data_IF_297347912015
#
_entry.id   IF_297347912015
#
_cell.length_a   1.000
_cell.length_b   1.000
_cell.length_c   1.000
_cell.angle_alpha   90.00
_cell.angle_beta   90.00
_cell.angle_gamma   90.00
#
_symmetry.space_group_name_H-M   'P 1'
#
loop_
_entity.id
_entity.type
_entity.pdbx_description
1 polymer ?
#
# COMPACT_ATOMS: atom_id res chain seq x y z
N UNK A 1 4.50 -16.62 13.99
CA UNK A 1 5.96 -16.74 13.29
C UNK A 1 6.86 -15.37 13.53
N UNK A 2 7.24 -15.04 14.48
CA UNK A 2 7.23 -13.35 14.81
C UNK A 2 9.03 -13.44 14.29
N UNK A 3 8.37 -12.26 13.14
CA UNK A 3 9.71 -11.78 12.09
C UNK A 3 10.67 -11.22 13.11
N UNK A 4 10.99 -11.37 13.80
CA UNK A 4 12.38 -10.35 14.81
C UNK A 4 13.08 -11.35 15.18
N UNK A 5 13.23 -12.72 15.02
CA UNK A 5 14.31 -13.02 15.14
C UNK A 5 15.36 -13.35 14.03
N UNK A 6 15.13 -13.04 13.13
CA UNK A 6 16.17 -12.91 12.33
C UNK A 6 17.49 -11.44 11.77
N UNK A 7 16.57 -10.73 12.30
CA UNK A 7 17.05 -9.20 12.58
C UNK A 7 18.29 -9.25 13.27
N UNK A 8 18.72 -10.10 13.99
CA UNK A 8 20.01 -10.50 15.13
C UNK A 8 21.17 -10.93 14.01
N UNK A 9 20.89 -10.87 12.65
CA UNK A 9 22.10 -11.05 11.84
C UNK A 9 22.36 -10.00 10.80
N UNK A 10 21.30 -8.93 10.62
CA UNK A 10 21.30 -8.14 9.85
C UNK A 10 22.85 -7.22 9.57
N UNK A 11 23.15 -7.84 8.10
CA UNK A 11 24.65 -7.12 8.29
C UNK A 11 24.64 -6.11 6.68
N UNK A 12 25.77 -5.66 6.57
CA UNK A 12 26.08 -4.97 4.79
C UNK A 12 26.05 -5.91 4.05
N UNK A 13 27.29 -6.73 4.63
CA UNK A 13 26.50 -7.99 3.37
C UNK A 13 25.75 -8.70 3.02
N UNK A 14 24.96 -9.15 3.55
CA UNK A 14 23.73 -9.55 3.14
C UNK A 14 22.67 -8.62 2.73
N UNK A 15 22.54 -7.50 3.11
CA UNK A 15 22.18 -6.23 2.53
C UNK A 15 22.82 -6.08 0.69
N UNK A 16 23.66 -6.37 0.99
CA UNK A 16 24.59 -6.04 -0.62
C UNK A 16 24.20 -7.31 -1.47
N UNK A 17 24.25 -8.25 -1.06
CA UNK A 17 24.01 -10.01 -1.64
C UNK A 17 22.43 -9.73 -1.88
N UNK A 18 21.48 -9.31 -1.37
CA UNK A 18 20.18 -9.04 -2.06
C UNK A 18 20.11 -8.18 -3.02
N UNK A 19 21.02 -6.86 -2.48
CA UNK A 19 20.99 -5.94 -4.03
C UNK A 19 20.90 -6.70 -5.03
N UNK A 20 22.65 -7.16 -5.23
CA UNK A 20 23.15 -8.10 -6.26
C UNK A 20 22.32 -8.80 -6.76
N UNK A 21 21.27 -9.69 -6.03
CA UNK A 21 20.43 -10.64 -6.52
C UNK A 21 18.98 -10.05 -7.00
N UNK A 22 19.08 -8.81 -7.22
CA UNK A 22 17.55 -7.69 -7.40
C UNK A 22 16.75 -7.83 -6.86
N UNK A 23 16.80 -8.24 -5.26
CA UNK A 23 15.89 -8.49 -4.45
C UNK A 23 16.40 -6.90 -3.27
N UNK A 24 15.56 -6.12 -4.30
CA UNK A 24 15.88 -4.59 -3.92
C UNK A 24 14.69 -3.84 -2.67
N UNK A 25 13.72 -4.80 -2.25
CA UNK A 25 12.60 -4.62 -1.36
C UNK A 25 13.57 -5.18 0.13
N UNK A 26 14.15 -6.52 0.29
CA UNK A 26 15.00 -6.98 1.43
C UNK A 26 16.09 -6.12 1.51
N UNK A 27 17.10 -5.88 0.77
CA UNK A 27 17.96 -5.06 0.86
C UNK A 27 17.84 -3.40 1.64
N UNK A 28 16.61 -2.96 0.94
CA UNK A 28 16.23 -1.46 1.39
C UNK A 28 15.59 -2.02 2.96
N UNK A 29 15.36 -3.04 3.25
CA UNK A 29 14.78 -3.10 4.75
C UNK A 29 15.48 -3.42 5.66
N UNK A 30 17.18 -3.69 5.21
CA UNK A 30 18.02 -3.89 5.61
C UNK A 30 18.82 -3.06 6.23
N UNK A 31 18.82 -2.40 5.43
CA UNK A 31 20.08 -0.53 5.01
C UNK A 31 18.82 -0.24 5.77
N UNK A 32 17.97 -0.01 6.36
CA UNK A 32 16.99 1.15 7.33
C UNK A 32 17.32 0.55 8.54
N UNK A 33 17.60 -0.61 8.72
CA UNK A 33 17.48 -1.42 9.95
C UNK A 33 19.17 -0.59 10.46
N UNK A 34 20.18 -1.03 9.66
CA UNK A 34 21.57 -0.68 9.73
C UNK A 34 21.73 0.87 10.15
N UNK A 35 20.86 1.68 9.32
CA UNK A 35 21.20 3.20 9.52
C UNK A 35 20.26 3.38 10.81
N UNK A 36 19.06 3.18 11.47
CA UNK A 36 18.71 3.33 12.47
C UNK A 36 19.22 3.10 13.68
N UNK A 37 20.40 2.49 13.68
CA UNK A 37 21.61 1.91 14.62
C UNK A 37 22.72 2.89 14.61
N UNK A 38 23.18 3.25 13.44
CA UNK A 38 24.32 3.55 12.99
C UNK A 38 23.59 4.98 11.83
N UNK A 39 23.37 6.05 12.25
CA UNK A 39 22.47 7.13 11.56
C UNK A 39 24.02 7.92 10.66
N UNK A 40 25.54 7.63 11.13
CA UNK A 40 26.60 8.51 10.59
C UNK A 40 27.16 7.70 9.89
N UNK A 41 26.26 7.03 8.53
CA UNK A 41 26.73 5.93 7.36
C UNK A 41 26.23 6.94 6.53
N UNK A 42 26.98 7.73 5.59
CA UNK A 42 26.57 8.15 4.75
C UNK A 42 26.70 7.27 3.27
N UNK A 43 27.92 6.01 3.55
CA UNK A 43 28.14 4.69 2.62
C UNK A 43 27.03 4.08 2.99
N UNK A 44 26.04 3.47 3.45
CA UNK A 44 25.06 3.16 3.67
C UNK A 44 23.67 3.50 3.31
N UNK A 45 23.88 5.13 3.81
CA UNK A 45 22.38 5.62 3.21
C UNK A 45 22.75 6.15 1.30
N UNK A 46 23.74 6.19 0.87
CA UNK A 46 23.63 6.22 -0.75
C UNK A 46 23.38 4.53 -1.16
N UNK A 47 23.88 3.82 -0.10
CA UNK A 47 23.83 2.16 -1.07
C UNK A 47 21.73 1.87 -0.44
N UNK A 48 21.57 2.82 -0.08
CA UNK A 48 20.12 2.91 0.59
C UNK A 48 18.98 3.11 -0.62
N UNK A 49 19.69 4.61 -1.08
CA UNK A 49 19.35 5.06 -2.19
C UNK A 49 19.65 4.58 -3.51
N UNK A 50 20.78 4.07 -3.70
CA UNK A 50 20.71 3.29 -5.06
C UNK A 50 20.05 2.03 -5.08
N UNK A 51 19.43 1.55 -4.26
CA UNK A 51 18.37 0.42 -4.21
C UNK A 51 16.69 0.83 -4.31
N UNK A 52 16.39 1.78 -3.73
CA UNK A 52 15.11 2.16 -3.50
C UNK A 52 15.19 2.83 -4.67
N UNK A 53 15.87 3.78 -5.72
CA UNK A 53 16.06 4.20 -7.55
C UNK A 53 15.60 2.75 -8.51
N UNK A 54 16.08 1.78 -7.97
CA UNK A 54 15.63 0.18 -8.49
C UNK A 54 14.14 0.05 -8.27
N UNK A 55 13.21 0.18 -7.34
CA UNK A 55 12.29 -0.40 -6.83
C UNK A 55 11.13 0.33 -7.89
N UNK A 56 10.12 0.09 -8.20
CA UNK A 56 8.99 0.53 -9.05
C UNK A 56 8.60 1.42 -8.02
N UNK A 57 8.04 2.34 -8.59
CA UNK A 57 6.90 3.11 -7.47
C UNK A 57 5.50 2.24 -7.43
N UNK A 58 6.40 2.15 -5.55
CA UNK A 58 5.21 1.47 -5.05
C UNK A 58 3.67 1.20 -5.60
N UNK A 59 3.36 0.46 -6.24
CA UNK A 59 1.59 0.25 -6.48
C UNK A 59 0.97 0.38 -5.57
N UNK A 60 -0.04 1.08 -5.28
CA UNK A 60 -0.39 1.58 -3.81
C UNK A 60 0.00 2.32 -2.65
N UNK A 61 0.25 3.19 -3.20
CA UNK A 61 0.31 4.99 -2.46
C UNK A 61 -1.08 5.09 -2.10
N UNK A 62 -1.18 5.89 -1.24
CA UNK A 62 -1.93 6.61 -0.41
C UNK A 62 -2.99 7.06 -1.51
N UNK A 63 -2.78 7.77 -2.92
CA UNK A 63 -3.68 7.99 -3.57
C UNK A 63 -4.15 7.27 -3.85
N UNK A 64 -3.85 5.93 -4.52
CA UNK A 64 -4.20 4.40 -5.43
C UNK A 64 -4.95 3.76 -4.39
N UNK A 65 -5.14 3.95 -2.64
CA UNK A 65 -6.18 3.70 -1.84
C UNK A 65 -6.80 4.80 -2.06
N UNK A 66 -6.94 5.76 -1.54
CA UNK A 66 -7.93 6.75 -2.00
C UNK A 66 -8.87 6.78 -2.95
N UNK A 67 -8.16 6.69 -4.03
CA UNK A 67 -9.06 6.73 -5.43
C UNK A 67 -9.91 5.23 -5.21
N UNK A 68 -9.23 4.05 -4.66
CA UNK A 68 -10.40 3.13 -4.21
C UNK A 68 -11.39 3.29 -3.44
N UNK A 69 -10.96 4.09 -2.43
CA UNK A 69 -12.39 4.09 -1.25
C UNK A 69 -13.19 5.22 -1.68
N UNK A 70 -12.71 6.28 -2.62
CA UNK A 70 -13.16 6.93 -3.54
C UNK A 70 -14.47 6.78 -4.44
N UNK A 71 -13.96 5.64 -5.18
CA UNK A 71 -14.97 5.04 -5.98
C UNK A 71 -16.20 4.20 -5.08
N UNK A 72 -15.12 3.45 -4.51
CA UNK A 72 -16.44 2.59 -3.15
C UNK A 72 -17.79 3.13 -2.60
N UNK A 73 -16.97 4.50 -2.01
CA UNK A 73 -18.21 5.67 -1.69
C UNK A 73 -19.29 6.17 -2.50
N UNK A 74 -18.69 6.39 -3.33
CA UNK A 74 -20.16 6.86 -4.81
C UNK A 74 -20.19 5.57 -5.26
N UNK A 75 -20.26 4.58 -5.02
CA UNK A 75 -21.09 3.46 -5.50
C UNK A 75 -22.02 3.68 -4.19
N UNK A 76 -21.97 3.11 -3.38
CA UNK A 76 -22.37 3.08 -2.03
C UNK A 76 -23.72 4.31 -2.18
N UNK A 77 -23.01 5.40 -2.14
CA UNK A 77 -24.50 6.62 -2.17
C UNK A 77 -25.58 6.38 -3.76
N UNK A 78 -24.79 5.99 -4.67
CA UNK A 78 -25.62 5.90 -5.83
C UNK A 78 -26.52 4.29 -5.74
N UNK A 79 -25.94 3.40 -4.94
CA UNK A 79 -27.01 2.22 -4.40
C UNK A 79 -28.19 3.26 -3.72
N UNK A 80 -27.98 3.72 -2.61
CA UNK A 80 -28.62 4.30 -1.57
C UNK A 80 -29.24 5.03 -2.15
N UNK A 81 -28.93 5.78 -3.05
CA UNK A 81 -29.89 7.34 -3.69
C UNK A 81 -31.33 6.19 -4.60
N UNK A 82 -30.92 4.92 -5.35
CA UNK A 82 -31.56 4.33 -6.27
C UNK A 82 -32.85 3.14 -5.34
N UNK A 83 -32.29 2.61 -4.42
CA UNK A 83 -33.14 2.42 -3.28
C UNK A 83 -33.97 3.05 -2.54
N UNK A 84 -33.87 4.31 -2.22
CA UNK A 84 -34.99 5.36 -2.26
C UNK A 84 -35.69 5.54 -3.08
N UNK A 85 -35.29 5.88 -4.36
CA UNK A 85 -36.26 6.20 -5.58
C UNK A 85 -37.52 4.78 -5.65
N UNK A 86 -36.80 3.67 -5.60
CA UNK A 86 -37.71 2.32 -5.54
C UNK A 86 -38.80 2.56 -4.35
N UNK A 87 -38.58 3.19 -3.05
CA UNK A 87 -39.34 3.14 -1.40
C UNK A 87 -40.08 3.79 -1.52
N UNK A 88 -40.12 5.41 -2.28
CA UNK A 88 -41.32 6.38 -3.36
C UNK A 88 -41.59 5.89 -4.51
N UNK A 89 -41.67 5.16 -5.43
CA UNK A 89 -42.15 4.68 -6.43
C UNK A 89 -43.25 3.73 -6.62
N UNK A 90 -43.29 3.06 -5.64
CA UNK A 90 -44.77 2.41 -4.82
C UNK A 90 -45.91 3.10 -4.33
N UNK A 91 -46.72 3.08 -4.77
CA UNK A 91 -48.20 2.53 -4.89
C UNK A 91 -48.41 2.99 -6.61
N UNK A 92 -48.10 2.55 -8.15
CA UNK A 92 -49.06 3.19 -9.14
C UNK A 92 -50.20 1.93 -9.54
N UNK A 93 -49.99 0.52 -8.41
CA UNK A 93 -51.47 -0.29 -8.71
C UNK A 93 -53.07 0.52 -8.14
N UNK A 94 -52.61 1.73 -7.51
CA UNK A 94 -53.86 2.38 -7.27
C UNK A 94 -54.59 3.00 -7.73
N UNK A 95 -54.25 3.35 -9.12
CA UNK A 95 -54.59 4.24 -10.23
C UNK A 95 -55.11 3.48 -10.71
N UNK A 96 -55.60 2.11 -11.27
CA UNK A 96 -56.15 1.57 -12.36
C UNK A 96 -57.04 0.48 -11.72
N UNK A 97 -57.97 1.28 -11.20
CA UNK A 97 -59.79 1.18 -11.00
C UNK A 97 -60.51 2.42 -10.90
N UNK A 98 -60.85 2.24 -12.02
CA UNK A 98 -62.25 3.27 -12.42
C UNK A 98 -63.24 2.51 -13.67
#
# INVERSE_FOLDING_TARGET
MSADGDKTFYTVTMARVYADQGRNEEAARIYRYLLDRTPDRPDLQRALDDVLAKLPEAPGGWADIAGSVERWISLMLRYNALRKLEQTRLPSEAMDRR
#
